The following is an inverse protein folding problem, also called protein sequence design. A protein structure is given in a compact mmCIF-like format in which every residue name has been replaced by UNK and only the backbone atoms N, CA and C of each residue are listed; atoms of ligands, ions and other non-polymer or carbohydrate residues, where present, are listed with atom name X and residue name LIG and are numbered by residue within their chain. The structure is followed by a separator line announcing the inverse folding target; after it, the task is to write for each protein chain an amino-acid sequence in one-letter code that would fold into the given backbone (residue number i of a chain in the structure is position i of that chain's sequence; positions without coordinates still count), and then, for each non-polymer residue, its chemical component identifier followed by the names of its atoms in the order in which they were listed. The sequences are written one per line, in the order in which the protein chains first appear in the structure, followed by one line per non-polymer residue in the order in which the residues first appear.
data_IF_271889576510
#
_entry.id   IF_271889576510
#
_cell.length_a   1.000
_cell.length_b   1.000
_cell.length_c   1.000
_cell.angle_alpha   90.00
_cell.angle_beta   90.00
_cell.angle_gamma   90.00
#
_symmetry.space_group_name_H-M   'P 1'
#
loop_
_entity.id
_entity.type
_entity.pdbx_description
1 polymer ?
#
# COMPACT_ATOMS: atom_id res chain seq x y z
N UNK A 1 -4.10 1.32 -22.92
CA UNK A 1 -4.42 -0.03 -22.55
C UNK A 1 -4.39 -0.23 -21.07
N UNK A 2 -5.68 0.32 -20.63
CA UNK A 2 -6.02 -0.20 -18.93
C UNK A 2 -5.62 -1.85 -18.34
N UNK A 3 -4.77 -1.58 -17.70
CA UNK A 3 -4.46 -2.72 -16.53
C UNK A 3 -4.80 -2.78 -15.71
N UNK A 4 -5.67 -3.97 -15.12
CA UNK A 4 -6.18 -3.96 -13.75
C UNK A 4 -5.23 -5.23 -13.34
N UNK A 5 -4.93 -4.71 -11.31
CA UNK A 5 -4.44 -6.05 -10.81
C UNK A 5 -6.12 -5.87 -9.80
N UNK A 6 -5.92 -7.43 -9.21
CA UNK A 6 -6.58 -7.26 -8.03
C UNK A 6 -6.49 -9.05 -7.21
N UNK A 7 -5.78 -8.19 -6.49
CA UNK A 7 -5.52 -9.14 -5.35
C UNK A 7 -7.18 -9.47 -4.38
N UNK A 8 -7.28 -10.79 -4.73
CA UNK A 8 -8.67 -11.15 -3.89
C UNK A 8 -8.83 -12.00 -2.64
N UNK A 9 -7.32 -12.26 -2.06
CA UNK A 9 -7.44 -13.00 -0.83
C UNK A 9 -7.33 -11.88 0.66
N UNK A 10 -7.96 -10.75 0.17
CA UNK A 10 -7.67 -9.55 1.59
C UNK A 10 -8.86 -9.57 1.48
N UNK A 11 -9.52 -9.84 3.22
CA UNK A 11 -11.18 -9.90 3.26
C UNK A 11 -10.93 -8.56 4.16
N UNK A 12 -12.34 -8.05 4.23
CA UNK A 12 -12.89 -6.62 4.91
C UNK A 12 -12.43 -6.78 6.26
N UNK A 13 -12.02 -5.57 6.56
CA UNK A 13 -11.43 -5.64 8.19
C UNK A 13 -10.78 -6.48 8.38
N UNK A 14 -9.34 -7.27 7.95
CA UNK A 14 -8.69 -8.07 8.48
C UNK A 14 -7.42 -8.19 7.15
N UNK A 15 -7.14 -8.88 7.32
CA UNK A 15 -5.13 -8.89 6.91
C UNK A 15 -5.70 -9.92 6.06
N UNK A 16 -4.20 -9.63 4.45
CA UNK A 16 -3.99 -10.94 3.71
C UNK A 16 -3.96 -12.29 4.65
N UNK A 17 -4.39 -13.39 3.94
CA UNK A 17 -4.47 -14.63 4.63
C UNK A 17 -2.92 -15.07 5.07
N UNK A 18 -2.20 -14.41 3.85
CA UNK A 18 -0.64 -15.02 3.63
C UNK A 18 -0.07 -13.69 3.44
N UNK A 19 0.52 -13.11 4.61
CA UNK A 19 1.39 -11.63 4.07
C UNK A 19 2.42 -11.46 3.24
N UNK A 20 2.97 -12.54 2.78
CA UNK A 20 4.13 -12.78 1.75
C UNK A 20 3.21 -12.85 0.66
N UNK A 21 1.96 -12.91 0.06
CA UNK A 21 1.44 -12.76 -1.24
C UNK A 21 0.90 -11.35 -1.39
N UNK A 22 1.39 -10.67 -0.54
CA UNK A 22 1.22 -8.77 -0.76
C UNK A 22 2.03 -7.86 -1.42
N UNK A 23 3.46 -8.73 -0.77
CA UNK A 23 4.45 -8.50 -0.96
C UNK A 23 4.88 -8.77 -2.41
N UNK A 24 4.70 -10.37 -3.13
CA UNK A 24 4.44 -10.97 -4.36
C UNK A 24 3.23 -9.69 -4.97
N UNK A 25 2.31 -9.65 -4.62
CA UNK A 25 1.60 -8.73 -5.80
C UNK A 25 2.23 -7.33 -6.34
N UNK A 26 2.55 -6.69 -4.54
CA UNK A 26 3.63 -5.79 -5.28
C UNK A 26 4.23 -6.03 -6.10
N UNK A 27 5.44 -6.92 -5.74
CA UNK A 27 6.96 -7.06 -6.95
C UNK A 27 5.87 -7.37 -8.35
N UNK A 28 4.82 -7.62 -8.47
CA UNK A 28 4.51 -7.96 -10.25
C UNK A 28 3.83 -6.59 -10.53
N UNK A 29 3.88 -5.44 -9.59
CA UNK A 29 3.51 -4.41 -10.49
C UNK A 29 4.72 -3.06 -10.27
N UNK A 30 5.83 -3.05 -8.99
CA UNK A 30 6.41 -2.61 -9.25
C UNK A 30 7.04 -1.82 -10.67
N UNK A 31 7.39 -2.45 -11.55
CA UNK A 31 8.13 -2.33 -12.72
C UNK A 31 7.26 -1.77 -14.08
N UNK A 32 6.03 -1.66 -13.90
CA UNK A 32 5.35 -1.56 -15.03
C UNK A 32 5.08 0.36 -15.05
N UNK A 33 5.72 1.10 -15.90
CA UNK A 33 5.77 2.20 -16.62
C UNK A 33 4.51 3.01 -15.73
N UNK A 34 4.18 4.04 -15.25
CA UNK A 34 3.00 5.16 -15.07
C UNK A 34 3.28 6.45 -15.24
N UNK A 35 2.59 6.59 -16.95
CA UNK A 35 2.68 7.97 -17.01
C UNK A 35 1.44 9.04 -16.55
N UNK A 36 0.92 8.33 -15.23
CA UNK A 36 -0.20 8.66 -14.68
C UNK A 36 -0.30 8.26 -13.16
N UNK A 37 -1.15 8.60 -12.20
CA UNK A 37 -0.94 8.13 -11.05
C UNK A 37 -1.57 6.74 -10.89
N UNK A 38 -1.35 5.76 -10.39
CA UNK A 38 -1.87 4.08 -10.17
C UNK A 38 -3.32 4.49 -9.18
N UNK A 39 -4.00 3.92 -9.90
CA UNK A 39 -5.59 4.07 -8.83
C UNK A 39 -5.62 2.55 -8.21
N UNK A 40 -5.65 3.23 -6.32
CA UNK A 40 -5.61 1.97 -5.78
C UNK A 40 -7.20 2.08 -4.98
N UNK A 41 -7.93 0.78 -5.14
CA UNK A 41 -9.49 0.65 -4.10
C UNK A 41 -9.45 -0.38 -3.41
N UNK A 42 -10.65 -0.52 -2.91
CA UNK A 42 -10.99 -1.53 -2.15
C UNK A 42 -12.49 -1.29 -2.21
N UNK A 43 -13.02 -1.18 -1.00
CA UNK A 43 -14.88 -0.83 -1.10
C UNK A 43 -15.00 1.04 -0.40
N UNK A 44 -14.26 0.74 0.80
CA UNK A 44 -14.32 2.39 1.24
C UNK A 44 -12.93 3.17 0.93
N UNK A 45 -12.11 2.47 0.33
CA UNK A 45 -11.05 3.18 0.02
C UNK A 45 -9.50 3.65 0.79
N UNK A 46 -10.25 3.16 2.16
CA UNK A 46 -9.16 3.44 3.23
C UNK A 46 -8.93 2.74 3.89
N UNK A 47 -9.22 1.07 4.48
CA UNK A 47 -8.05 0.33 4.76
C UNK A 47 -7.11 -0.56 4.29
N UNK A 48 -7.46 -1.43 3.28
CA UNK A 48 -6.31 -2.10 2.18
C UNK A 48 -5.95 -1.22 1.10
N UNK A 49 -6.88 -0.36 0.61
CA UNK A 49 -6.09 0.58 -0.09
C UNK A 49 -5.19 1.45 0.54
N UNK A 50 -5.42 2.24 2.07
CA UNK A 50 -3.97 2.61 2.77
C UNK A 50 -2.80 1.82 3.02
N UNK A 51 -3.59 0.25 3.54
CA UNK A 51 -2.35 -0.74 3.75
C UNK A 51 -1.40 -0.67 2.77
N UNK A 52 -1.95 -1.00 1.35
CA UNK A 52 -1.01 -1.15 0.25
C UNK A 52 -0.27 -0.03 -0.32
N UNK A 53 -0.71 1.10 -0.34
CA UNK A 53 -0.03 2.46 -0.29
C UNK A 53 0.91 2.71 0.29
N UNK A 54 0.70 2.80 1.96
CA UNK A 54 1.42 3.00 2.80
C UNK A 54 2.83 1.68 2.57
N UNK A 55 2.60 0.47 2.37
CA UNK A 55 3.43 -0.53 1.96
C UNK A 55 4.42 -0.18 0.89
N UNK A 56 3.72 0.40 -0.23
CA UNK A 56 4.61 0.66 -1.44
C UNK A 56 4.88 2.26 -0.44
N UNK A 57 5.15 2.98 -0.13
CA UNK A 57 5.71 4.17 0.06
C UNK A 57 7.17 3.75 0.74
N UNK A 58 6.59 3.10 1.43
CA UNK A 58 8.03 2.30 2.85
C UNK A 58 8.81 2.03 1.99
N UNK A 59 8.44 0.52 0.97
CA UNK A 59 9.23 0.11 0.33
C UNK A 59 10.05 1.06 -0.43
N UNK A 60 9.76 2.14 -0.93
CA UNK A 60 9.69 3.05 -1.91
C UNK A 60 11.36 4.15 -0.55
N UNK A 61 11.09 4.68 0.17
CA UNK A 61 11.45 5.15 1.16
C UNK A 61 13.19 4.38 1.40
N UNK A 62 12.83 2.81 1.72
CA UNK A 62 13.99 2.44 2.24
C UNK A 62 15.01 2.18 0.75
N UNK A 63 14.59 1.98 -0.32
CA UNK A 63 15.37 2.05 -1.26
C UNK A 63 16.07 3.05 -1.52
N UNK A 64 15.70 4.16 -1.27
CA UNK A 64 16.14 5.91 -1.80
C UNK A 64 17.09 6.08 -0.30
N UNK A 65 16.64 5.74 0.68
CA UNK A 65 17.39 5.71 1.88
C UNK A 65 17.90 4.30 2.35
N UNK A 66 18.91 3.94 1.75
CA UNK A 66 18.84 2.07 2.74
C UNK A 66 19.65 2.73 4.36
N UNK A 67 20.22 3.49 4.20
CA UNK A 67 20.61 3.44 5.53
C UNK A 67 20.08 4.10 6.71
N UNK A 68 18.69 4.83 6.13
CA UNK A 68 17.60 5.23 7.43
C UNK A 68 17.47 4.01 8.39
N UNK A 69 17.72 3.92 9.35
CA UNK A 69 17.45 3.01 10.42
C UNK A 69 16.31 3.47 10.81
N UNK A 70 15.64 5.02 11.04
CA UNK A 70 14.30 5.35 11.22
C UNK A 70 12.91 5.20 10.58
N UNK A 71 12.50 4.10 10.55
CA UNK A 71 11.18 3.57 9.89
C UNK A 71 9.70 4.18 10.89
N UNK A 72 9.43 4.79 10.64
CA UNK A 72 8.37 5.48 11.28
C UNK A 72 7.13 4.91 10.59
N UNK A 73 6.25 3.62 11.57
CA UNK A 73 5.47 3.56 10.61
C UNK A 73 4.26 4.77 10.77
N UNK A 74 4.20 4.95 11.98
CA UNK A 74 2.94 5.38 12.88
C UNK A 74 2.78 6.98 11.91
N UNK A 75 4.45 7.12 12.21
CA UNK A 75 4.22 9.01 11.51
C UNK A 75 3.85 8.75 9.92
N UNK A 76 4.33 7.32 9.54
CA UNK A 76 3.93 7.28 8.06
C UNK A 76 2.27 7.63 7.74
N UNK A 77 1.53 6.34 8.55
CA UNK A 77 0.16 6.61 9.01
C UNK A 77 -0.58 7.84 8.91
N UNK A 78 -0.10 8.53 10.00
CA UNK A 78 -0.66 9.84 10.60
C UNK A 78 0.08 11.20 9.13
N UNK A 79 0.67 11.19 8.55
CA UNK A 79 0.86 11.61 7.17
C UNK A 79 -0.19 10.98 6.25
N UNK A 80 -0.14 10.12 5.68
CA UNK A 80 -0.87 9.66 4.61
C UNK A 80 -2.55 9.82 5.00
N UNK A 81 -2.99 10.34 6.03
CA UNK A 81 -3.79 10.50 7.07
C UNK A 81 -4.72 12.08 6.81
N UNK A 82 -3.67 12.76 6.46
CA UNK A 82 -3.63 14.42 6.02
C UNK A 82 -4.00 14.22 4.65
N UNK A 83 -4.02 13.72 3.99
CA UNK A 83 -4.47 13.17 2.44
C UNK A 83 -5.62 12.84 2.30
N UNK A 84 -6.19 11.47 3.04
CA UNK A 84 -7.08 10.80 3.21
C UNK A 84 -7.83 10.16 4.60
N UNK A 85 -8.54 10.57 5.16
CA UNK A 85 -9.16 10.54 6.46
C UNK A 85 -9.20 9.22 6.63
N UNK A 86 -9.00 8.42 7.80
CA UNK A 86 -9.23 6.83 7.99
C UNK A 86 -8.43 5.71 7.52
N UNK A 87 -7.17 6.25 6.79
CA UNK A 87 -6.02 5.22 6.16
C UNK A 87 -5.14 4.21 7.22
N UNK A 88 -5.52 3.62 6.53
CA UNK A 88 -5.19 2.22 7.32
C UNK A 88 -5.85 2.01 8.49
N UNK A 89 -6.90 1.35 8.10
CA UNK A 89 -8.42 1.10 9.10
C UNK A 89 -8.22 -0.49 9.55
N UNK A 90 -7.69 0.15 10.81
CA UNK A 90 -8.06 -1.43 11.78
C UNK A 90 -9.63 -1.45 12.85
N UNK A 91 -9.99 -2.78 13.11
CA UNK A 91 -11.36 -2.36 13.82
C UNK A 91 -10.67 -2.68 15.41
#
# INVERSE_FOLDING_TARGET
MLKQYHFASWPDFGVPREEAHLLQFWSEIRYQKFNFPMVVHCSAGVGRTGTFIGLWNLIEDIKNDPDDTDINIKRAVLHMRESRPSTVQAK
#
